data_IF_929022682800
#
_entry.id   IF_929022682800
#
_cell.length_a   1.000
_cell.length_b   1.000
_cell.length_c   1.000
_cell.angle_alpha   90.00
_cell.angle_beta   90.00
_cell.angle_gamma   90.00
#
_symmetry.space_group_name_H-M   'P 1'
#
loop_
_entity.id
_entity.type
_entity.pdbx_description
1 polymer ?
#
# COMPACT_ATOMS: atom_id res chain seq x y z
N UNK A 1 7.93 -18.43 -8.26
CA UNK A 1 8.61 -17.62 -8.00
C UNK A 1 8.22 -16.60 -8.12
N UNK A 2 7.48 -15.79 -9.10
CA UNK A 2 6.88 -15.10 -9.07
C UNK A 2 6.16 -14.64 -8.31
N UNK A 3 5.33 -15.29 -7.50
CA UNK A 3 4.73 -14.67 -6.09
C UNK A 3 5.06 -13.89 -5.34
N UNK A 4 7.06 -14.13 -5.41
CA UNK A 4 7.54 -13.59 -3.78
C UNK A 4 7.26 -11.97 -4.26
N UNK A 5 7.33 -11.99 -5.97
CA UNK A 5 7.42 -10.31 -6.39
C UNK A 5 6.69 -9.43 -5.75
N UNK A 6 5.82 -9.91 -5.06
CA UNK A 6 5.20 -8.40 -4.36
C UNK A 6 4.49 -9.22 -3.05
N UNK A 7 5.62 -10.02 -2.52
CA UNK A 7 5.16 -10.45 -0.91
C UNK A 7 4.96 -8.79 0.07
N UNK A 8 5.65 -7.36 -0.10
CA UNK A 8 5.99 -6.92 0.65
C UNK A 8 4.64 -5.60 0.74
N UNK A 9 4.03 -5.91 -0.61
CA UNK A 9 2.70 -4.84 -0.89
C UNK A 9 1.47 -5.99 -0.27
N UNK A 10 1.68 -7.37 -0.81
CA UNK A 10 0.53 -8.21 0.53
C UNK A 10 0.53 -8.19 1.58
N UNK A 11 2.02 -8.05 2.10
CA UNK A 11 1.91 -7.74 3.74
C UNK A 11 1.16 -6.71 4.31
N UNK A 12 2.00 -5.75 3.76
CA UNK A 12 1.28 -4.31 3.81
C UNK A 12 -0.22 -4.21 4.24
N UNK A 13 -0.72 -4.63 2.86
CA UNK A 13 -2.33 -4.32 2.91
C UNK A 13 -3.05 -5.55 3.83
N UNK A 14 -2.24 -6.67 3.90
CA UNK A 14 -2.76 -7.92 4.81
C UNK A 14 -3.07 -7.05 6.34
N UNK A 15 -1.88 -6.80 6.26
CA UNK A 15 -1.94 -6.29 7.89
C UNK A 15 -3.23 -5.14 8.39
N UNK A 16 -3.38 -4.24 7.30
CA UNK A 16 -4.30 -3.75 7.58
C UNK A 16 -6.27 -4.27 7.01
N UNK A 17 -6.19 -5.35 6.39
CA UNK A 17 -7.48 -5.65 5.62
C UNK A 17 -7.90 -4.99 4.39
N UNK A 18 -6.77 -4.47 3.60
CA UNK A 18 -7.11 -4.12 2.15
C UNK A 18 -6.62 -4.26 1.33
N UNK A 19 -6.54 -6.19 1.35
CA UNK A 19 -5.79 -6.56 -0.26
C UNK A 19 -6.77 -6.49 -1.13
N UNK A 20 -7.64 -5.48 -1.36
CA UNK A 20 -8.34 -5.60 -2.53
C UNK A 20 -7.75 -4.47 -3.36
N UNK A 21 -6.69 -3.80 -2.59
CA UNK A 21 -5.94 -2.79 -3.16
C UNK A 21 -4.57 -3.11 -3.64
N UNK A 22 -4.12 -4.09 -3.82
CA UNK A 22 -3.14 -4.99 -4.18
C UNK A 22 -2.80 -4.57 -5.67
N UNK A 23 -3.75 -5.23 -6.59
CA UNK A 23 -3.38 -4.87 -7.95
C UNK A 23 -3.18 -3.17 -8.18
N UNK A 24 -4.12 -2.34 -7.69
CA UNK A 24 -3.82 -0.70 -7.80
C UNK A 24 -2.94 -0.48 -7.65
N UNK A 25 -1.67 -1.02 -6.20
CA UNK A 25 -0.60 -0.77 -6.10
C UNK A 25 0.04 -1.22 -6.92
N UNK A 26 -0.15 -2.35 -7.39
CA UNK A 26 1.01 -2.99 -8.15
C UNK A 26 1.06 -2.60 -9.59
N UNK A 27 -0.27 -1.94 -10.19
CA UNK A 27 -0.39 -0.88 -11.55
C UNK A 27 0.23 0.06 -11.30
N UNK A 28 0.70 0.44 -10.30
CA UNK A 28 0.94 1.58 -10.01
C UNK A 28 2.75 2.01 -9.95
N UNK A 29 3.35 0.53 -9.89
CA UNK A 29 4.75 0.43 -9.33
C UNK A 29 4.88 0.55 -8.14
N UNK A 30 4.11 0.32 -7.37
CA UNK A 30 4.06 0.15 -5.62
C UNK A 30 4.66 -1.23 -5.24
N UNK A 31 5.23 -1.71 -5.09
CA UNK A 31 5.58 -2.93 -5.40
C UNK A 31 7.29 -3.42 -4.27
N UNK A 32 7.50 -2.62 -3.29
CA UNK A 32 8.04 -3.01 -2.00
C UNK A 32 8.04 -2.06 -1.46
N UNK A 33 8.30 -2.72 -0.31
CA UNK A 33 8.25 -1.78 1.15
C UNK A 33 9.40 -0.42 0.90
N UNK A 34 10.62 -0.20 0.44
CA UNK A 34 10.83 1.19 0.24
C UNK A 34 9.11 1.92 -0.11
N UNK A 35 8.91 1.95 -1.27
CA UNK A 35 8.02 2.53 -2.22
C UNK A 35 6.89 3.08 -1.37
N UNK A 36 6.14 1.81 -0.22
CA UNK A 36 5.17 1.93 0.51
C UNK A 36 5.51 3.07 1.35
N UNK A 37 6.55 3.10 1.67
CA UNK A 37 7.39 4.05 2.78
C UNK A 37 6.92 5.27 2.07
N UNK A 38 7.47 5.64 1.15
CA UNK A 38 7.27 6.88 0.36
C UNK A 38 5.84 7.19 0.44
N UNK A 39 5.03 6.84 0.43
CA UNK A 39 3.48 7.24 0.24
C UNK A 39 3.05 8.07 1.07
N UNK A 40 2.14 9.11 0.65
CA UNK A 40 1.67 9.95 1.51
C UNK A 40 0.00 10.48 1.39
N UNK A 41 -0.50 11.27 1.77
CA UNK A 41 -1.77 11.66 1.20
C UNK A 41 -1.80 12.49 -0.08
N UNK A 42 -1.42 12.84 -0.80
CA UNK A 42 -1.55 13.46 -2.26
C UNK A 42 -1.44 11.67 -3.08
N UNK A 43 -0.23 10.82 -2.48
CA UNK A 43 0.02 9.92 -3.65
C UNK A 43 -1.23 8.78 -3.35
N UNK A 44 -1.96 8.90 -2.49
CA UNK A 44 -3.41 7.87 -1.90
C UNK A 44 -3.79 8.32 -2.77
N UNK A 45 -4.74 9.65 -2.75
CA UNK A 45 -5.57 10.40 -3.11
C UNK A 45 -5.63 10.15 -5.14
N UNK A 46 -4.26 10.22 -5.65
CA UNK A 46 -4.05 9.60 -6.76
C UNK A 46 -3.88 8.31 -7.37
N UNK A 47 -4.41 7.55 -6.24
CA UNK A 47 -4.72 5.83 -6.50
C UNK A 47 -6.46 5.86 -6.46
N UNK A 48 -7.00 7.05 -6.04
CA UNK A 48 -8.40 7.07 -5.68
C UNK A 48 -8.88 6.08 -4.35
N UNK A 49 -7.86 6.32 -3.60
CA UNK A 49 -8.29 5.35 -2.45
C UNK A 49 -9.16 6.34 -1.54
N UNK A 50 -10.02 5.27 -1.04
CA UNK A 50 -11.64 5.92 -0.27
C UNK A 50 -11.17 6.77 1.62
N UNK A 51 -11.17 7.78 1.98
CA UNK A 51 -10.71 8.69 2.87
C UNK A 51 -10.21 7.83 4.03
N UNK A 52 -11.40 6.36 4.36
CA UNK A 52 -11.41 5.95 5.98
C UNK A 52 -9.82 5.13 5.21
N UNK A 53 -9.75 4.31 4.24
CA UNK A 53 -8.70 3.85 3.65
C UNK A 53 -7.67 3.88 3.89
N UNK A 54 -7.42 5.54 3.40
CA UNK A 54 -6.17 6.30 2.87
C UNK A 54 -6.12 6.34 4.55
N UNK A 55 -6.47 6.68 5.55
CA UNK A 55 -6.48 6.92 7.01
C UNK A 55 -5.57 5.57 7.65
N UNK A 56 -5.88 4.12 7.15
CA UNK A 56 -5.42 3.07 7.70
C UNK A 56 -4.19 2.82 6.84
N UNK A 57 -3.59 3.14 5.88
CA UNK A 57 -2.46 3.47 5.32
C UNK A 57 -1.71 4.26 5.68
N UNK A 58 -2.19 5.19 5.93
CA UNK A 58 -1.32 6.22 6.68
C UNK A 58 -0.53 5.96 7.82
N UNK A 59 -2.05 5.61 8.57
CA UNK A 59 -1.09 5.37 10.03
C UNK A 59 -0.22 3.44 9.94
N UNK A 60 -0.54 3.08 9.39
CA UNK A 60 0.38 1.85 9.16
C UNK A 60 1.64 1.99 8.70
N UNK A 61 1.76 3.05 7.86
CA UNK A 61 2.61 3.53 7.14
C UNK A 61 3.96 4.44 8.22
N UNK A 62 3.19 4.86 9.09
CA UNK A 62 4.00 5.74 10.43
C UNK A 62 4.62 5.05 11.08
N UNK A 63 3.69 4.27 11.29
CA UNK A 63 3.92 2.78 12.63
C UNK A 63 5.46 1.90 12.19
N UNK A 64 5.61 1.68 10.27
CA UNK A 64 6.41 1.04 10.11
C UNK A 64 7.65 1.99 10.02
N UNK A 65 8.05 3.39 9.74
CA UNK A 65 8.98 3.99 10.07
C UNK A 65 9.70 3.81 11.23
#
# INVERSE_FOLDING_TARGET
>A
MTSDDYHEVQTFLNSIALNKYKERFIENGIEDEETILELNDEHLDALTIPLGHKLKMLKRIKMMR
#
